data_IF_999575607827
#
_entry.id   IF_999575607827
#
_cell.length_a   1.000
_cell.length_b   1.000
_cell.length_c   1.000
_cell.angle_alpha   90.00
_cell.angle_beta   90.00
_cell.angle_gamma   90.00
#
_symmetry.space_group_name_H-M   'P 1'
#
loop_
_entity.id
_entity.type
_entity.pdbx_description
1 polymer ?
#
# COMPACT_ATOMS: atom_id res chain seq x y z
N UNK A 1 7.33 13.93 -29.11
CA UNK A 1 5.53 13.53 -28.40
C UNK A 1 4.42 13.78 -27.70
N UNK A 2 3.33 14.07 -28.23
CA UNK A 2 2.52 15.26 -27.94
C UNK A 2 1.81 14.84 -26.06
N UNK A 3 2.02 15.87 -25.59
CA UNK A 3 2.06 16.01 -24.15
C UNK A 3 0.54 15.12 -23.91
N UNK A 4 -0.46 15.38 -24.46
CA UNK A 4 -1.69 14.57 -24.49
C UNK A 4 -1.50 13.51 -24.07
N UNK A 5 -0.98 12.62 -25.23
CA UNK A 5 -0.26 11.40 -25.77
C UNK A 5 0.63 10.99 -24.29
N UNK A 6 1.24 11.76 -23.95
CA UNK A 6 2.04 11.26 -22.80
C UNK A 6 1.61 10.61 -21.09
N UNK A 7 0.48 11.99 -21.31
CA UNK A 7 -0.57 12.14 -20.22
C UNK A 7 -1.85 10.46 -20.19
N UNK A 8 -2.32 10.19 -21.19
CA UNK A 8 -2.62 8.87 -22.00
C UNK A 8 -2.00 7.54 -21.33
N UNK A 9 -0.51 7.85 -22.41
CA UNK A 9 0.46 6.94 -21.30
C UNK A 9 1.03 6.54 -19.72
N UNK A 10 0.78 7.26 -19.03
CA UNK A 10 0.48 7.34 -17.81
C UNK A 10 -0.79 6.43 -17.48
N UNK A 11 -1.93 5.75 -17.84
CA UNK A 11 -2.58 4.96 -17.50
C UNK A 11 -2.10 3.40 -17.87
N UNK A 12 -1.62 3.26 -18.89
CA UNK A 12 -0.50 1.86 -18.97
C UNK A 12 0.38 1.63 -18.11
N UNK A 13 1.22 3.14 -18.02
CA UNK A 13 2.30 2.47 -17.13
C UNK A 13 2.09 2.49 -15.75
N UNK A 14 0.75 3.47 -15.28
CA UNK A 14 0.68 2.80 -13.87
C UNK A 14 0.28 1.40 -13.62
N UNK A 15 -0.33 0.76 -14.68
CA UNK A 15 -0.99 -1.12 -14.23
C UNK A 15 0.65 -1.63 -14.36
N UNK A 16 1.96 -0.88 -15.12
CA UNK A 16 2.98 -2.00 -15.11
C UNK A 16 3.87 -1.43 -13.72
N UNK A 17 3.26 -0.14 -13.35
CA UNK A 17 4.12 0.11 -11.74
C UNK A 17 3.86 -0.46 -10.82
N UNK A 18 2.14 -0.45 -10.78
CA UNK A 18 1.09 -1.46 -10.18
C UNK A 18 1.80 -2.77 -9.75
N UNK A 19 2.20 -3.95 -10.35
CA UNK A 19 2.74 -4.96 -10.86
C UNK A 19 4.21 -4.97 -10.16
N UNK A 20 5.23 -4.30 -10.63
CA UNK A 20 6.63 -4.03 -10.31
C UNK A 20 6.19 -3.37 -9.00
N UNK A 21 5.20 -2.66 -7.88
CA UNK A 21 5.67 -2.00 -6.76
C UNK A 21 4.89 -3.03 -5.93
N UNK A 22 3.75 -4.28 -6.15
CA UNK A 22 3.69 -4.67 -5.73
C UNK A 22 3.91 -6.66 -5.66
N UNK A 23 5.06 -6.59 -6.27
CA UNK A 23 5.43 -8.17 -6.41
C UNK A 23 6.97 -7.93 -5.62
N UNK A 24 5.56 -8.06 -4.60
CA UNK A 24 7.06 -8.58 -3.38
C UNK A 24 7.00 -9.40 -2.56
N UNK A 25 8.08 -10.41 -2.66
CA UNK A 25 8.69 -11.76 -2.37
C UNK A 25 8.43 -11.78 -0.63
N UNK A 26 8.99 -10.61 -0.32
CA UNK A 26 8.52 -10.82 1.40
C UNK A 26 7.38 -10.49 1.61
N UNK A 27 6.64 -10.23 1.08
CA UNK A 27 5.04 -9.64 1.86
C UNK A 27 4.77 -10.63 2.86
N UNK A 28 4.90 -12.19 2.54
CA UNK A 28 3.63 -13.38 2.92
C UNK A 28 4.87 -14.09 4.04
N UNK A 29 6.13 -13.70 4.19
CA UNK A 29 7.25 -14.10 5.23
C UNK A 29 7.94 -13.25 6.00
N UNK A 30 8.08 -11.92 5.96
CA UNK A 30 8.65 -11.21 6.37
C UNK A 30 8.78 -11.25 8.13
N UNK A 31 7.38 -11.78 8.57
CA UNK A 31 7.16 -12.16 10.11
C UNK A 31 7.98 -13.12 10.42
N UNK A 32 7.99 -14.12 9.98
CA UNK A 32 8.50 -15.62 9.93
C UNK A 32 10.54 -15.01 9.82
N UNK A 33 10.96 -14.10 8.63
CA UNK A 33 12.04 -13.92 8.55
C UNK A 33 12.45 -12.91 9.87
N UNK A 34 11.84 -12.08 9.97
CA UNK A 34 12.18 -11.41 11.47
C UNK A 34 12.29 -12.46 12.66
N UNK A 35 11.27 -13.00 13.15
CA UNK A 35 11.09 -13.81 14.15
C UNK A 35 12.59 -14.81 13.97
N UNK A 36 12.71 -15.66 12.65
CA UNK A 36 14.00 -16.13 12.58
C UNK A 36 15.20 -15.25 13.18
N UNK A 37 15.50 -14.04 12.78
CA UNK A 37 16.74 -13.05 13.61
C UNK A 37 15.84 -13.28 14.78
N UNK A 38 15.45 -13.97 15.88
CA UNK A 38 15.48 -13.79 17.15
C UNK A 38 14.54 -12.69 17.54
N UNK A 39 13.73 -11.85 16.95
CA UNK A 39 12.46 -11.32 16.88
C UNK A 39 11.17 -12.30 18.44
N UNK A 40 10.80 -11.29 19.14
CA UNK A 40 9.86 -12.23 19.59
C UNK A 40 8.44 -11.37 18.69
N UNK A 41 7.32 -12.26 19.13
CA UNK A 41 6.43 -11.60 18.41
C UNK A 41 5.61 -10.11 19.00
N UNK A 42 6.35 -9.84 20.28
CA UNK A 42 6.04 -8.25 20.81
C UNK A 42 6.79 -7.25 20.19
N UNK A 43 8.04 -8.05 19.83
CA UNK A 43 8.74 -6.57 19.04
C UNK A 43 8.20 -6.53 17.33
N UNK A 44 7.48 -7.63 16.94
CA UNK A 44 7.08 -7.89 15.63
C UNK A 44 6.23 -7.17 16.37
N UNK A 45 5.02 -6.88 16.67
CA UNK A 45 4.10 -6.09 17.01
C UNK A 45 4.04 -4.17 17.17
N UNK A 46 5.72 -4.06 17.94
CA UNK A 46 6.28 -3.07 18.23
C UNK A 46 6.74 -2.23 16.68
N UNK A 47 7.60 -3.31 15.88
CA UNK A 47 7.48 -2.58 14.56
C UNK A 47 6.75 -1.96 14.07
N UNK A 48 5.46 -2.71 13.87
CA UNK A 48 4.31 -2.81 13.19
C UNK A 48 3.69 -1.03 13.56
N UNK A 49 3.32 -1.39 15.11
CA UNK A 49 3.08 -0.20 15.60
C UNK A 49 4.25 1.31 15.09
N UNK A 50 5.18 1.04 15.05
CA UNK A 50 5.97 1.59 14.51
C UNK A 50 6.13 2.26 13.26
N UNK A 51 5.77 1.31 12.58
CA UNK A 51 4.93 1.64 11.15
C UNK A 51 3.69 2.51 11.11
N UNK A 52 2.59 2.00 11.74
CA UNK A 52 1.61 2.39 11.75
C UNK A 52 1.56 4.09 12.55
N UNK A 53 2.08 3.95 13.72
CA UNK A 53 2.43 5.79 14.09
C UNK A 53 3.23 6.50 13.32
N UNK A 54 3.77 6.15 12.68
CA UNK A 54 4.93 6.90 11.42
C UNK A 54 4.32 7.18 10.11
N UNK A 55 3.29 6.27 9.68
CA UNK A 55 2.28 6.43 7.94
C UNK A 55 1.63 7.44 9.19
N UNK A 56 0.79 7.55 9.95
CA UNK A 56 -0.44 8.43 11.04
C UNK A 56 0.55 9.91 10.81
N UNK A 57 1.58 9.95 11.08
CA UNK A 57 1.90 11.32 11.65
C UNK A 57 2.62 11.94 10.34
N UNK A 58 3.03 10.91 9.19
CA UNK A 58 3.09 11.45 7.95
C UNK A 58 2.67 11.81 6.57
N UNK A 59 1.11 11.34 6.97
CA UNK A 59 0.31 11.25 6.24
C UNK A 59 0.25 12.56 5.31
N UNK A 60 -0.19 13.56 6.56
CA UNK A 60 0.03 15.14 6.03
C UNK A 60 0.82 15.66 5.32
N UNK A 61 2.36 15.37 5.85
CA UNK A 61 3.48 16.19 5.76
C UNK A 61 3.97 15.35 4.61
N UNK A 62 3.74 13.84 4.09
CA UNK A 62 3.85 13.48 2.36
C UNK A 62 3.16 14.14 1.38
N UNK A 63 1.93 14.13 1.83
CA UNK A 63 0.86 14.41 0.93
C UNK A 63 1.34 15.92 0.53
N UNK A 64 1.77 16.91 1.61
CA UNK A 64 2.59 18.42 1.11
C UNK A 64 3.60 17.92 0.15
N UNK A 65 4.24 16.85 0.52
CA UNK A 65 5.28 16.82 -0.89
C UNK A 65 4.79 16.28 -1.93
N UNK A 66 3.99 15.43 -2.10
CA UNK A 66 3.32 15.46 -3.74
C UNK A 66 2.61 16.68 -3.88
N UNK A 67 2.30 17.62 -3.04
CA UNK A 67 1.20 19.07 -3.71
C UNK A 67 2.26 19.99 -4.31
N UNK A 68 3.66 20.43 -3.63
CA UNK A 68 5.06 21.40 -4.06
C UNK A 68 6.00 20.62 -4.36
N UNK A 69 5.91 19.53 -4.50
CA UNK A 69 7.21 18.88 -5.50
C UNK A 69 6.30 18.01 -6.72
N UNK A 70 4.96 18.08 -6.65
CA UNK A 70 4.27 17.33 -7.96
C UNK A 70 4.49 15.34 -7.71
N UNK A 71 3.87 14.71 -7.63
CA UNK A 71 3.06 13.52 -7.41
C UNK A 71 3.78 12.66 -7.90
N UNK A 72 4.76 13.18 -8.86
CA UNK A 72 5.72 12.07 -9.71
C UNK A 72 6.93 12.41 -8.90
N UNK A 73 7.45 13.64 -8.14
CA UNK A 73 8.41 13.38 -7.65
C UNK A 73 8.38 12.24 -6.06
N UNK A 74 6.81 12.31 -5.39
CA UNK A 74 6.86 11.90 -4.60
C UNK A 74 6.85 10.57 -4.36
N UNK A 75 6.18 9.95 -5.92
CA UNK A 75 6.03 8.38 -6.36
C UNK A 75 7.44 8.21 -6.36
N UNK A 76 7.79 8.78 -6.83
CA UNK A 76 10.01 8.27 -7.17
C UNK A 76 10.49 8.34 -5.94
N UNK A 77 10.27 9.39 -4.56
CA UNK A 77 11.04 9.03 -3.32
C UNK A 77 10.13 7.97 -3.15
N UNK A 78 8.92 7.49 -2.46
CA UNK A 78 8.48 6.40 -2.18
C UNK A 78 8.42 5.10 -2.15
N UNK A 79 9.56 4.80 -3.71
CA UNK A 79 9.96 4.12 -4.14
C UNK A 79 11.01 3.60 -4.19
N UNK A 80 11.87 5.00 -3.30
CA UNK A 80 13.45 4.70 -3.52
C UNK A 80 13.72 4.27 -2.04
N UNK A 81 12.65 4.81 -0.86
CA UNK A 81 12.63 4.61 0.03
C UNK A 81 12.16 3.26 0.55
N UNK A 82 11.07 2.77 -0.27
CA UNK A 82 10.89 1.15 -0.28
C UNK A 82 12.05 0.42 -0.71
N UNK A 83 12.92 0.66 -1.33
CA UNK A 83 14.20 -0.06 -2.12
C UNK A 83 15.13 -0.38 -1.04
N UNK A 84 15.48 0.96 0.18
CA UNK A 84 16.22 1.41 1.23
C UNK A 84 15.09 0.67 2.35
N UNK A 85 14.27 0.51 2.57
CA UNK A 85 13.36 -0.09 3.67
C UNK A 85 13.70 -2.03 3.38
N UNK A 86 13.51 -2.16 1.94
CA UNK A 86 14.27 -3.60 1.99
C UNK A 86 15.87 -4.21 1.83
N UNK A 87 16.47 -3.50 1.64
CA UNK A 87 18.21 -3.47 2.23
C UNK A 87 18.43 -3.52 3.47
N UNK A 88 17.96 -2.38 4.30
CA UNK A 88 18.09 -2.16 5.31
C UNK A 88 17.17 -3.58 6.00
N UNK A 89 16.06 -4.05 5.90
CA UNK A 89 15.71 -5.49 6.52
C UNK A 89 16.36 -6.66 6.37
N UNK A 90 17.06 -6.72 4.92
CA UNK A 90 17.73 -7.62 4.90
C UNK A 90 18.90 -7.50 5.54
N UNK A 91 19.65 -6.80 5.79
CA UNK A 91 21.04 -6.90 6.34
C UNK A 91 21.09 -6.37 8.03
N UNK A 92 19.85 -6.00 8.17
CA UNK A 92 19.80 -5.79 9.69
C UNK A 92 20.30 -7.03 10.71
N UNK A 93 20.33 -6.99 11.70
CA UNK A 93 20.67 -8.13 12.66
C UNK A 93 19.74 -7.68 14.01
N UNK A 94 19.13 -6.52 13.96
CA UNK A 94 18.72 -6.18 15.25
C UNK A 94 17.24 -5.32 15.68
N UNK A 95 16.66 -5.16 16.59
CA UNK A 95 15.52 -4.49 16.49
C UNK A 95 15.35 -2.91 16.09
N UNK A 96 16.70 -2.32 16.40
CA UNK A 96 16.61 -1.13 16.20
C UNK A 96 16.69 -0.70 14.41
N UNK A 97 17.55 -1.72 13.71
CA UNK A 97 17.63 -1.89 12.26
C UNK A 97 16.20 -2.03 11.77
N UNK A 98 15.68 -3.03 12.71
CA UNK A 98 13.95 -3.19 11.89
C UNK A 98 13.20 -2.01 12.04
N UNK A 99 13.20 -1.63 12.95
CA UNK A 99 11.99 -0.04 13.19
C UNK A 99 12.61 1.34 12.31
N UNK A 100 13.76 1.33 12.08
CA UNK A 100 14.49 2.18 10.66
C UNK A 100 13.77 1.50 9.48
N UNK A 101 13.76 0.69 9.38
CA UNK A 101 13.11 -0.06 8.16
C UNK A 101 11.80 -0.16 7.95
N UNK A 102 11.41 -0.37 9.67
CA UNK A 102 9.64 0.06 9.09
C UNK A 102 9.32 1.62 9.08
N UNK A 103 10.04 2.44 9.70
CA UNK A 103 9.97 4.59 9.67
C UNK A 103 10.30 4.21 8.01
N UNK A 104 10.91 3.83 7.60
CA UNK A 104 11.39 4.06 5.39
C UNK A 104 10.06 3.16 5.33
N UNK A 105 9.75 2.12 5.62
CA UNK A 105 8.01 1.49 4.83
C UNK A 105 6.80 2.66 4.60
N UNK A 106 6.96 2.75 6.01
CA UNK A 106 6.29 3.51 6.47
C UNK A 106 6.00 5.14 5.47
N UNK A 107 7.12 5.66 5.25
CA UNK A 107 7.05 6.97 4.42
C UNK A 107 7.20 6.63 3.00
N UNK A 108 7.76 5.53 2.45
CA UNK A 108 7.20 4.95 0.97
C UNK A 108 6.26 4.75 1.09
N UNK A 109 5.19 4.14 1.99
CA UNK A 109 3.68 3.81 1.96
C UNK A 109 2.66 5.35 1.49
N UNK A 110 2.98 6.29 2.38
CA UNK A 110 2.75 7.43 2.12
C UNK A 110 2.30 8.49 1.21
N UNK A 111 4.03 8.66 0.71
CA UNK A 111 4.53 8.95 -0.26
C UNK A 111 4.24 8.69 -1.86
N UNK A 112 3.49 7.56 -1.92
CA UNK A 112 2.81 6.58 -2.88
C UNK A 112 1.17 6.67 -2.84
N UNK A 113 0.80 6.40 -1.61
CA UNK A 113 -0.99 5.96 -1.14
C UNK A 113 -1.58 7.41 -2.24
N UNK A 114 -1.28 8.47 -1.57
CA UNK A 114 -2.42 9.82 -2.25
C UNK A 114 -2.01 10.29 -3.25
N UNK A 115 -0.33 10.07 -3.50
CA UNK A 115 0.30 11.10 -4.79
C UNK A 115 -0.05 10.09 -6.15
N UNK A 116 -0.01 8.85 -6.30
CA UNK A 116 -0.06 7.67 -7.01
C UNK A 116 -1.54 7.79 -7.74
N UNK A 117 -2.80 7.65 -6.67
CA UNK A 117 -3.61 7.92 -7.11
C UNK A 117 -3.90 9.88 -7.39
N UNK A 118 -3.95 10.83 -7.05
CA UNK A 118 -3.76 11.97 -7.99
C UNK A 118 -3.16 12.00 -9.20
N UNK A 119 -1.77 11.54 -9.48
CA UNK A 119 -1.09 11.71 -10.30
C UNK A 119 -2.39 10.81 -11.86
N UNK A 120 -2.98 9.57 -11.58
CA UNK A 120 -3.44 9.16 -12.54
C UNK A 120 -4.70 10.02 -13.25
N UNK A 121 -5.44 10.40 -11.74
CA UNK A 121 -7.06 11.40 -11.71
C UNK A 121 -6.45 12.40 -12.35
N UNK A 122 -5.36 13.40 -12.09
CA UNK A 122 -4.98 14.59 -12.24
C UNK A 122 -4.71 14.53 -14.11
N UNK A 123 -3.85 13.27 -14.43
CA UNK A 123 -3.59 12.71 -16.11
C UNK A 123 -4.90 13.01 -16.77
N UNK A 124 -6.04 12.07 -16.31
CA UNK A 124 -7.23 11.73 -16.94
C UNK A 124 -8.21 13.54 -16.91
N UNK A 125 -7.87 14.39 -15.69
CA UNK A 125 -8.86 15.44 -15.89
C UNK A 125 -8.35 16.44 -16.68
N UNK A 126 -6.99 16.11 -16.85
CA UNK A 126 -6.51 17.18 -17.95
C UNK A 126 -6.81 17.25 -19.34
N UNK A 127 -6.91 15.75 -20.05
CA UNK A 127 -7.17 15.29 -21.47
C UNK A 127 -8.88 15.13 -21.52
N UNK A 128 -9.72 14.86 -20.08
CA UNK A 128 -11.24 15.49 -20.40
C UNK A 128 -11.58 14.00 -19.92
N UNK A 129 -11.12 13.41 -19.44
CA UNK A 129 -11.56 11.72 -19.38
C UNK A 129 -11.77 11.19 -18.01
N UNK A 130 -11.75 12.33 -17.29
CA UNK A 130 -11.99 11.59 -15.82
C UNK A 130 -12.91 10.56 -15.43
N UNK A 131 -14.23 10.63 -16.18
CA UNK A 131 -15.20 9.61 -16.24
C UNK A 131 -15.04 8.29 -16.11
N UNK A 132 -13.48 8.15 -16.50
CA UNK A 132 -13.43 6.46 -16.82
C UNK A 132 -11.99 6.15 -15.35
N UNK A 133 -12.37 7.10 -14.72
CA UNK A 133 -11.28 6.90 -13.24
C UNK A 133 -11.81 5.52 -12.45
N UNK A 134 -12.84 5.20 -12.31
CA UNK A 134 -13.42 4.14 -11.43
C UNK A 134 -13.26 3.19 -12.21
N UNK A 135 -12.95 2.97 -13.74
CA UNK A 135 -12.82 1.71 -14.41
C UNK A 135 -11.75 1.69 -14.39
N UNK A 136 -10.36 2.84 -14.35
CA UNK A 136 -9.43 2.41 -14.32
C UNK A 136 -8.59 1.91 -12.70
N UNK A 137 -9.47 2.47 -11.93
CA UNK A 137 -8.59 2.05 -10.55
C UNK A 137 -9.24 0.41 -10.25
N UNK A 138 -10.35 -0.12 -10.92
CA UNK A 138 -11.18 -1.28 -11.03
C UNK A 138 -10.06 -2.37 -11.61
N UNK A 139 -9.40 -1.62 -12.77
CA UNK A 139 -8.21 -2.35 -13.44
C UNK A 139 -6.94 -2.59 -12.48
N UNK A 140 -6.93 -1.36 -11.83
CA UNK A 140 -5.66 -1.33 -11.08
C UNK A 140 -5.22 -2.44 -9.95
N UNK A 141 -6.79 -2.27 -9.21
CA UNK A 141 -7.02 -3.19 -8.40
C UNK A 141 -6.82 -4.74 -8.84
N UNK A 142 -7.02 -5.47 -10.25
CA UNK A 142 -6.65 -6.29 -10.58
C UNK A 142 -5.31 -6.71 -10.78
N UNK A 143 -4.81 -5.88 -11.29
CA UNK A 143 -3.08 -5.85 -11.12
C UNK A 143 -2.06 -6.20 -10.24
N UNK A 144 -3.02 -5.23 -8.65
CA UNK A 144 -2.91 -5.55 -7.59
C UNK A 144 -2.63 -6.59 -6.98
N UNK A 145 -3.78 -7.37 -7.12
CA UNK A 145 -4.46 -8.81 -6.81
C UNK A 145 -3.06 -9.86 -6.80
N UNK A 146 -3.28 -9.48 -8.11
CA UNK A 146 -2.33 -10.92 -9.40
C UNK A 146 -0.79 -10.23 -8.62
N UNK A 147 -0.51 -9.10 -8.35
CA UNK A 147 1.09 -9.38 -7.84
C UNK A 147 0.71 -9.48 -6.54
N UNK A 148 0.06 -9.65 -6.04
CA UNK A 148 -0.25 -10.24 -4.64
C UNK A 148 0.20 -11.79 -4.48
N UNK A 149 -1.02 -12.57 -5.69
CA UNK A 149 -0.57 -13.76 -6.00
C UNK A 149 0.66 -14.04 -6.06
N UNK A 150 1.73 -13.69 -6.97
CA UNK A 150 2.22 -14.02 -7.69
C UNK A 150 3.62 -13.67 -5.78
N UNK A 151 3.67 -12.51 -5.67
CA UNK A 151 4.61 -12.61 -4.02
C UNK A 151 4.58 -13.67 -3.10
N UNK A 152 2.98 -14.15 -3.00
CA UNK A 152 3.09 -15.24 -1.73
C UNK A 152 3.35 -16.48 -2.29
N UNK A 153 2.82 -17.28 -3.40
CA UNK A 153 3.78 -18.14 -4.16
C UNK A 153 5.41 -18.08 -4.45
N UNK A 154 5.58 -17.00 -5.04
CA UNK A 154 6.84 -16.90 -5.42
C UNK A 154 8.34 -16.88 -4.34
N UNK A 155 7.16 -15.75 -3.34
CA UNK A 155 7.73 -15.54 -2.02
C UNK A 155 7.73 -16.86 -0.97
N UNK A 156 6.40 -17.67 -0.76
CA UNK A 156 6.84 -18.91 0.23
C UNK A 156 7.71 -19.54 -0.07
N UNK A 157 7.93 -19.81 -1.80
CA UNK A 157 8.59 -21.22 -2.26
C UNK A 157 10.09 -20.92 -2.72
N UNK A 158 10.63 -19.52 -2.72
CA UNK A 158 11.73 -18.93 -2.64
C UNK A 158 12.45 -19.15 -1.12
N UNK A 159 11.79 -18.72 -0.38
CA UNK A 159 11.87 -18.34 1.01
C UNK A 159 11.89 -20.17 2.12
N UNK A 160 11.21 -20.77 1.48
CA UNK A 160 11.55 -22.60 1.86
C UNK A 160 12.94 -22.57 1.80
N UNK A 161 13.55 -22.02 0.71
CA UNK A 161 15.16 -22.11 0.02
C UNK A 161 16.40 -21.34 0.67
N UNK A 162 15.76 -20.02 0.63
CA UNK A 162 16.62 -19.51 1.21
C UNK A 162 15.75 -17.81 1.30
N UNK A 163 15.99 -17.07 2.59
CA UNK A 163 14.86 -15.86 2.45
C UNK A 163 15.77 -14.78 1.38
N UNK A 164 17.41 -14.99 1.56
CA UNK A 164 18.94 -14.17 0.74
C UNK A 164 17.84 -13.72 -0.54
N UNK A 165 17.84 -15.55 -1.34
CA UNK A 165 16.88 -14.95 -2.69
C UNK A 165 15.90 -14.87 -3.05
N UNK A 166 14.60 -14.69 -2.01
CA UNK A 166 13.56 -13.77 -2.05
C UNK A 166 13.73 -12.06 -1.70
N UNK A 167 14.30 -11.86 -1.17
CA UNK A 167 14.81 -10.27 -1.03
C UNK A 167 15.57 -9.92 -2.27
N UNK A 168 16.53 -10.77 -2.61
CA UNK A 168 17.56 -9.95 -3.84
C UNK A 168 16.53 -10.24 -4.89
N UNK A 169 15.46 -11.39 -5.07
CA UNK A 169 14.64 -10.82 -6.01
C UNK A 169 14.02 -10.26 -5.91
N UNK A 170 13.43 -9.24 -4.86
CA UNK A 170 12.33 -8.06 -4.32
C UNK A 170 12.72 -6.66 -4.58
N UNK A 171 14.59 -6.93 -4.03
CA UNK A 171 15.43 -5.80 -4.26
C UNK A 171 15.34 -5.15 -5.91
N UNK A 172 16.19 -6.40 -6.70
CA UNK A 172 15.55 -6.10 -8.11
C UNK A 172 14.49 -5.64 -8.67
N UNK A 173 13.21 -6.07 -8.60
CA UNK A 173 11.99 -6.19 -8.79
C UNK A 173 11.50 -4.18 -8.53
N UNK A 174 12.11 -3.78 -6.75
CA UNK A 174 11.88 -2.69 -6.46
C UNK A 174 13.12 -1.89 -7.09
N UNK A 175 13.97 -2.24 -7.56
CA UNK A 175 14.53 -0.94 -8.00
C UNK A 175 14.17 -0.64 -10.01
N UNK A 176 13.77 -1.92 -10.40
CA UNK A 176 13.12 -1.60 -11.61
C UNK A 176 11.59 -0.84 -11.82
N UNK A 177 10.82 -0.91 -10.48
CA UNK A 177 10.01 -0.10 -10.02
C UNK A 177 10.59 1.40 -10.17
N UNK A 178 11.67 1.49 -9.12
CA UNK A 178 12.58 2.83 -9.50
C UNK A 178 12.07 3.54 -10.44
N UNK A 179 13.07 2.53 -11.41
CA UNK A 179 13.45 3.24 -12.33
C UNK A 179 11.98 3.37 -13.62
N UNK A 180 11.06 2.32 -13.88
CA UNK A 180 9.49 3.06 -14.27
C UNK A 180 8.92 4.06 -13.62
N UNK A 181 9.10 4.66 -12.72
CA UNK A 181 8.54 5.63 -12.14
C UNK A 181 9.08 6.85 -12.61
N UNK A 182 10.20 6.66 -12.96
CA UNK A 182 10.62 8.11 -13.59
C UNK A 182 10.39 8.34 -15.11
N UNK A 183 9.64 7.05 -15.64
CA UNK A 183 9.00 7.03 -17.08
C UNK A 183 7.68 7.97 -17.25
N UNK A 184 6.96 8.25 -16.26
CA UNK A 184 5.82 8.87 -15.72
C UNK A 184 5.74 10.59 -15.87
N UNK A 185 4.45 11.10 -16.70
CA UNK A 185 4.30 12.56 -17.14
C UNK A 185 4.16 13.41 -15.72
N UNK A 186 4.29 14.19 -15.36
CA UNK A 186 3.55 15.00 -14.18
C UNK A 186 2.71 16.02 -15.04
N UNK A 187 1.34 15.43 -14.36
CA UNK A 187 0.36 16.41 -14.84
C UNK A 187 0.65 17.71 -14.66
N UNK A 188 0.11 19.18 -15.21
CA UNK A 188 0.48 20.22 -14.65
C UNK A 188 -1.15 21.04 -14.35
N UNK A 189 -2.06 19.87 -13.67
CA UNK A 189 -3.18 20.58 -12.85
C UNK A 189 -2.38 20.95 -11.97
N UNK A 190 -3.21 22.16 -10.81
CA UNK A 190 -2.80 22.72 -9.86
C UNK A 190 -1.62 22.85 -9.47
N UNK A 191 -0.78 23.18 -10.17
CA UNK A 191 0.62 23.84 -9.85
C UNK A 191 0.67 25.34 -9.37
N UNK A 192 -0.29 26.24 -9.48
CA UNK A 192 -0.90 27.42 -9.63
C UNK A 192 -1.61 27.44 -8.77
N UNK A 193 -0.52 27.99 -7.57
CA UNK A 193 -1.04 28.91 -6.28
C UNK A 193 -0.57 28.25 -4.65
N UNK A 194 0.87 28.26 -4.46
CA UNK A 194 0.52 28.56 -2.77
C UNK A 194 2.03 28.16 -1.80
N UNK A 195 3.72 29.29 -2.44
CA UNK A 195 4.20 29.07 -1.82
C UNK A 195 4.06 29.73 -0.46
N UNK A 196 2.93 30.44 -0.12
CA UNK A 196 2.45 31.10 1.04
C UNK A 196 1.37 30.25 2.09
N UNK A 197 1.36 28.73 2.03
CA UNK A 197 -0.18 28.43 2.64
C UNK A 197 -0.14 27.01 3.40
N UNK A 198 1.31 26.35 3.06
CA UNK A 198 1.35 24.90 3.45
C UNK A 198 0.60 25.21 5.41
N UNK A 199 1.31 25.70 5.67
CA UNK A 199 1.40 25.56 7.41
C UNK A 199 -0.64 26.16 7.63
N UNK A 200 -1.19 26.66 7.14
CA UNK A 200 -2.42 27.10 6.97
C UNK A 200 -3.55 26.39 6.67
N UNK A 201 -2.63 25.44 5.50
CA UNK A 201 -3.87 24.57 4.64
C UNK A 201 -3.68 23.60 5.71
N UNK A 202 -2.67 22.88 6.31
CA UNK A 202 -2.81 21.97 6.81
C UNK A 202 -3.77 22.19 8.33
N UNK A 203 -3.13 22.96 8.86
CA UNK A 203 -4.38 23.34 10.17
C UNK A 203 -6.04 23.59 10.00
N UNK A 204 -5.88 24.08 8.85
CA UNK A 204 -7.38 24.49 8.05
C UNK A 204 -8.03 22.94 8.42
N UNK A 205 -7.09 21.89 7.03
CA UNK A 205 -7.50 20.77 6.90
C UNK A 205 -7.77 19.96 8.44
N UNK A 206 -6.91 19.85 9.15
CA UNK A 206 -7.17 19.56 10.78
C UNK A 206 -8.26 19.93 11.69
N UNK A 207 -8.40 21.59 11.09
CA UNK A 207 -9.44 21.99 11.70
C UNK A 207 -11.16 21.38 11.29
N UNK A 208 -11.19 21.30 10.37
CA UNK A 208 -12.27 20.71 9.16
C UNK A 208 -12.29 19.57 9.37
N UNK A 209 -11.40 18.33 9.47
CA UNK A 209 -11.52 16.86 10.05
C UNK A 209 -12.20 16.80 11.08
N UNK A 210 -11.48 17.76 11.91
CA UNK A 210 -12.42 17.69 13.64
C UNK A 210 -13.53 18.09 13.81
N UNK A 211 -13.88 19.27 13.13
CA UNK A 211 -15.12 19.84 12.62
C UNK A 211 -16.11 18.88 12.48
N UNK A 212 -15.97 17.88 10.98
CA UNK A 212 -16.49 16.73 10.91
C UNK A 212 -17.02 15.62 11.57
N UNK A 213 -15.68 15.06 12.13
CA UNK A 213 -15.92 14.40 13.40
C UNK A 213 -16.64 14.65 14.56
N UNK A 214 -16.53 15.98 14.69
CA UNK A 214 -17.48 16.39 16.39
C UNK A 214 -18.90 16.85 15.45
N UNK A 215 -19.60 16.99 14.23
CA UNK A 215 -20.13 17.28 13.84
C UNK A 215 -21.46 16.12 13.80
N UNK A 216 -20.66 14.86 13.21
CA UNK A 216 -21.45 13.71 12.81
C UNK A 216 -20.87 12.53 13.46
N UNK A 217 -21.55 12.41 14.52
CA UNK A 217 -21.47 11.37 15.68
C UNK A 217 -21.73 9.79 14.81
N UNK A 218 -22.60 10.17 13.81
CA UNK A 218 -22.92 8.92 13.01
C UNK A 218 -21.89 8.04 12.12
N UNK A 219 -21.13 9.13 11.29
CA UNK A 219 -19.68 8.75 10.45
C UNK A 219 -18.49 8.49 11.41
N UNK A 220 -18.43 9.08 12.66
CA UNK A 220 -17.92 8.34 13.72
C UNK A 220 -17.14 7.32 14.00
N UNK A 221 -18.69 6.84 14.28
CA UNK A 221 -19.21 5.58 14.57
C UNK A 221 -19.36 4.37 13.82
N UNK A 222 -19.21 4.96 12.43
CA UNK A 222 -19.20 3.75 11.32
C UNK A 222 -17.84 3.73 11.18
N UNK A 223 -16.59 4.49 11.16
CA UNK A 223 -15.08 4.50 10.61
C UNK A 223 -14.80 4.05 11.95
N UNK A 224 -14.79 4.22 13.30
CA UNK A 224 -14.49 3.84 14.26
C UNK A 224 -15.11 1.92 14.25
N UNK A 225 -16.44 1.47 14.12
CA UNK A 225 -16.79 0.15 13.69
C UNK A 225 -15.40 -0.48 13.04
N UNK A 226 -15.51 0.50 11.69
CA UNK A 226 -14.80 -0.44 10.55
C UNK A 226 -13.70 -0.76 10.97
N UNK A 227 -12.97 0.64 11.23
CA UNK A 227 -11.38 0.39 11.58
C UNK A 227 -10.79 -0.38 12.90
N UNK A 228 -12.01 -0.72 13.92
CA UNK A 228 -11.76 -1.98 14.70
C UNK A 228 -11.74 -3.53 14.11
N UNK A 229 -12.76 -3.89 12.94
CA UNK A 229 -13.13 -4.88 12.05
C UNK A 229 -11.86 -5.21 11.52
N UNK A 230 -11.10 -4.37 10.96
CA UNK A 230 -9.69 -3.98 9.96
C UNK A 230 -8.65 -3.99 10.56
N UNK A 231 -8.66 -4.03 12.58
CA UNK A 231 -7.65 -3.68 13.15
C UNK A 231 -7.60 -5.27 13.39
N UNK A 232 -8.14 -6.31 13.41
CA UNK A 232 -8.43 -7.47 13.77
C UNK A 232 -8.06 -8.39 12.92
N UNK A 233 -8.90 -8.32 11.43
CA UNK A 233 -8.12 -8.77 10.12
C UNK A 233 -6.72 -8.92 10.06
N UNK A 234 -6.17 -7.49 10.06
CA UNK A 234 -4.83 -6.93 9.75
C UNK A 234 -3.99 -8.29 10.94
N UNK A 235 -4.30 -8.03 12.32
CA UNK A 235 -3.58 -8.50 13.48
C UNK A 235 -3.57 -10.09 12.81
N UNK A 236 -4.49 -10.79 12.80
CA UNK A 236 -4.34 -11.91 11.90
C UNK A 236 -3.92 -11.98 10.48
N UNK A 237 -4.06 -11.06 9.79
CA UNK A 237 -3.13 -11.79 8.79
C UNK A 237 -1.58 -11.46 8.83
N UNK A 238 -1.28 -10.62 9.88
CA UNK A 238 0.45 -10.32 10.50
C UNK A 238 0.91 -11.96 11.27
N UNK A 239 0.19 -12.36 12.20
CA UNK A 239 0.36 -13.18 13.22
C UNK A 239 0.03 -14.61 12.90
N UNK A 240 -0.63 -14.98 11.48
CA UNK A 240 -0.64 -16.04 11.13
C UNK A 240 0.05 -16.87 10.87
N UNK A 241 1.29 -15.91 10.15
CA UNK A 241 2.48 -16.62 9.24
C UNK A 241 3.52 -17.04 10.47
N UNK A 242 3.26 -16.86 11.41
CA UNK A 242 4.03 -17.36 12.50
C UNK A 242 3.45 -18.27 13.20
N UNK A 243 2.09 -18.20 13.79
CA UNK A 243 1.39 -19.32 13.68
C UNK A 243 1.45 -20.48 13.10
N UNK A 244 1.51 -20.62 11.68
CA UNK A 244 1.70 -21.40 11.12
C UNK A 244 3.26 -22.09 11.23
N UNK A 245 3.78 -21.02 11.00
CA UNK A 245 5.34 -21.70 10.89
C UNK A 245 5.87 -22.87 12.22
N UNK A 246 5.18 -22.46 13.35
CA UNK A 246 4.89 -22.78 15.13
C UNK A 246 4.27 -24.20 14.71
N UNK A 247 3.14 -24.26 14.07
CA UNK A 247 2.50 -25.61 14.02
C UNK A 247 3.27 -26.35 12.60
N UNK A 248 4.69 -25.96 12.10
CA UNK A 248 5.63 -26.78 11.39
C UNK A 248 5.24 -26.86 9.91
N UNK A 249 4.03 -25.69 9.18
CA UNK A 249 3.91 -25.34 7.95
C UNK A 249 5.35 -24.68 7.47
N UNK A 250 5.65 -24.92 6.14
CA UNK A 250 6.94 -24.22 5.34
C UNK A 250 6.42 -23.29 5.04
N UNK A 251 7.16 -22.47 4.44
CA UNK A 251 7.27 -20.95 3.89
C UNK A 251 6.56 -21.33 2.50
N UNK A 252 6.47 -22.24 1.75
CA UNK A 252 5.52 -22.61 0.33
C UNK A 252 4.15 -22.60 0.93
N UNK A 253 4.19 -23.33 1.96
CA UNK A 253 2.61 -23.65 1.96
C UNK A 253 1.83 -22.69 3.10
N UNK A 254 2.53 -21.87 3.40
CA UNK A 254 2.09 -20.33 4.01
C UNK A 254 1.78 -19.48 3.04
N UNK A 255 2.94 -19.18 2.01
CA UNK A 255 2.30 -18.62 0.81
C UNK A 255 1.44 -19.26 0.09
N UNK A 256 0.74 -20.74 -0.32
CA UNK A 256 -0.12 -20.82 -1.13
C UNK A 256 -1.49 -20.40 -0.41
N UNK A 257 -1.63 -20.39 1.22
CA UNK A 257 -2.63 -19.79 1.57
C UNK A 257 -2.95 -18.47 1.61
N UNK A 258 -2.04 -17.75 1.87
CA UNK A 258 -1.95 -15.98 1.56
C UNK A 258 -2.37 -15.93 -0.09
N UNK A 259 -1.97 -16.94 -0.91
CA UNK A 259 -2.31 -16.79 -2.32
C UNK A 259 -3.40 -17.05 -2.32
N UNK A 260 -4.39 -17.79 -2.10
CA UNK A 260 -5.10 -18.59 -1.93
C UNK A 260 -6.37 -16.75 -1.33
N UNK A 261 -6.46 -16.30 -0.38
CA UNK A 261 -6.83 -15.51 0.37
C UNK A 261 -6.56 -14.04 -1.02
N UNK A 262 -6.10 -13.77 -1.58
CA UNK A 262 -5.92 -12.41 -2.86
C UNK A 262 -6.61 -13.41 -4.50
N UNK A 263 -6.68 -14.67 -4.47
CA UNK A 263 -7.40 -14.81 -5.27
C UNK A 263 -8.65 -15.12 -4.87
N UNK A 264 -9.65 -14.98 -3.56
CA UNK A 264 -9.88 -15.34 -3.07
C UNK A 264 -10.91 -13.22 -3.44
N UNK A 265 -10.34 -12.56 -3.15
CA UNK A 265 -10.23 -11.03 -2.83
C UNK A 265 -10.43 -10.37 -4.43
N UNK A 266 -9.41 -11.21 -5.18
CA UNK A 266 -9.74 -10.33 -6.60
C UNK A 266 -11.16 -11.19 -7.17
N UNK A 267 -12.16 -12.10 -7.02
CA UNK A 267 -13.03 -13.09 -7.38
C UNK A 267 -14.09 -12.10 -6.72
N UNK A 268 -14.36 -12.02 -5.51
CA UNK A 268 -15.14 -10.80 -4.96
C UNK A 268 -14.88 -10.18 -5.18
N UNK A 269 -13.83 -8.92 -5.72
CA UNK A 269 -13.78 -7.76 -6.48
C UNK A 269 -14.57 -7.60 -7.80
N UNK A 270 -14.36 -8.98 -8.55
CA UNK A 270 -15.19 -8.73 -9.58
C UNK A 270 -16.46 -9.01 -9.67
N UNK A 271 -16.95 -9.36 -8.55
CA UNK A 271 -18.65 -9.64 -8.50
C UNK A 271 -19.31 -8.35 -7.35
N UNK A 272 -18.13 -7.18 -6.81
CA UNK A 272 -18.71 -6.28 -5.84
C UNK A 272 -19.79 -5.80 -6.78
N UNK A 273 -20.34 -5.36 -7.77
CA UNK A 273 -21.10 -4.59 -7.89
C UNK A 273 -22.73 -5.83 -8.27
N UNK A 274 -22.47 -7.43 -8.69
CA UNK A 274 -23.51 -8.06 -8.45
C UNK A 274 -24.40 -8.17 -6.77
N UNK A 275 -23.07 -8.29 -6.04
CA UNK A 275 -23.45 -8.47 -4.56
C UNK A 275 -23.90 -7.47 -3.70
N UNK A 276 -23.15 -6.23 -3.91
CA UNK A 276 -23.92 -4.17 -3.73
C UNK A 276 -25.69 -4.50 -4.02
N UNK A 277 -25.68 -5.06 -5.33
CA UNK A 277 -27.14 -5.36 -5.82
C UNK A 277 -28.22 -6.02 -4.71
N UNK A 278 -27.74 -7.06 -4.20
CA UNK A 278 -28.23 -8.14 -3.39
C UNK A 278 -28.37 -7.61 -1.74
N UNK A 279 -27.04 -7.44 -1.08
CA UNK A 279 -26.87 -6.90 0.25
C UNK A 279 -27.15 -5.89 0.17
N UNK A 280 -27.12 -4.83 -0.64
CA UNK A 280 -26.89 -3.20 -0.17
C UNK A 280 -25.70 -2.64 0.18
N UNK A 281 -26.01 -1.22 0.80
CA UNK A 281 -24.81 -0.93 1.31
C UNK A 281 -24.86 -0.92 2.89
N UNK A 282 -26.08 -1.24 3.24
CA UNK A 282 -26.42 -1.73 4.59
C UNK A 282 -25.96 -2.92 4.95
N UNK A 283 -26.44 -4.02 4.28
CA UNK A 283 -25.67 -5.51 4.01
C UNK A 283 -24.13 -6.11 3.74
N UNK A 284 -23.62 -5.03 3.31
CA UNK A 284 -22.33 -4.97 3.65
C UNK A 284 -21.75 -4.46 5.00
N UNK A 285 -22.45 -3.33 5.44
CA UNK A 285 -21.94 -2.87 6.81
C UNK A 285 -22.25 -4.55 7.58
N UNK A 286 -22.82 -5.05 7.63
CA UNK A 286 -23.81 -5.86 8.99
C UNK A 286 -22.76 -7.53 8.46
N UNK A 287 -22.48 -7.45 7.17
CA UNK A 287 -21.76 -8.78 6.63
C UNK A 287 -20.12 -8.78 7.31
N UNK A 288 -19.69 -7.76 7.01
CA UNK A 288 -18.25 -6.99 7.33
C UNK A 288 -17.73 -7.74 8.65
N UNK A 289 -18.38 -8.09 9.96
CA UNK A 289 -17.71 -8.25 11.40
C UNK A 289 -18.04 -10.02 11.15
N UNK A 290 -18.24 -10.25 10.44
CA UNK A 290 -18.55 -12.23 10.19
C UNK A 290 -18.09 -12.56 9.29
N UNK A 291 -16.89 -12.30 8.41
CA UNK A 291 -15.99 -12.48 7.24
C UNK A 291 -14.73 -12.50 7.78
#
# INVERSE_FOLDING_TARGET
>A
MNYDIQLKNNINKNYIFTLLQNIDLTRGIWMIYLAGKGMSLTQLGLLEMIFHITSFLMEVPTGAVADIFGRKISRILGRVLSLISVVILLAADGFLWFAISFVFTALSFNLESGAGEALIYDSLKEIGEEDRYMKISGRKEVFYQVAGVISFLAGGYMAAKSYNIAFAITIIIGAAAVLQSFSFKEPAVDRKKEEQKVKNIFLNQLKESLRVVKSNPRIVSLIVFTEIILTFCTCIFFYLQNFMKGEGYNEAIIGVVYAASFVAAALTASWVHRIERVIKEQGILLIIPFV
#
